data_IF_852486394346
#
_entry.id   IF_852486394346
#
_cell.length_a   1.000
_cell.length_b   1.000
_cell.length_c   1.000
_cell.angle_alpha   90.00
_cell.angle_beta   90.00
_cell.angle_gamma   90.00
#
_symmetry.space_group_name_H-M   'P 1'
#
loop_
_entity.id
_entity.type
_entity.pdbx_description
1 polymer ?
#
# COMPACT_ATOMS: atom_id res chain seq x y z
N UNK A 1 -7.28 -3.76 27.22
CA UNK A 1 -7.77 -3.93 28.56
C UNK A 1 -8.69 -2.59 28.94
N UNK A 2 -9.84 -3.36 29.64
CA UNK A 2 -11.18 -2.35 29.99
C UNK A 2 -11.19 -2.23 31.44
N UNK A 3 -11.25 -0.95 32.11
CA UNK A 3 -11.50 -0.99 33.56
C UNK A 3 -12.66 0.28 33.96
N UNK A 4 -13.66 -0.75 34.39
CA UNK A 4 -14.99 0.09 34.94
C UNK A 4 -14.89 0.74 36.59
N UNK A 5 -15.43 1.98 36.80
CA UNK A 5 -15.40 2.46 38.35
C UNK A 5 -17.28 2.92 38.06
N UNK A 6 -17.06 3.25 39.49
CA UNK A 6 -18.54 3.98 39.72
C UNK A 6 -18.85 4.77 38.99
N UNK A 7 -17.86 5.69 38.33
CA UNK A 7 -17.84 7.09 37.65
C UNK A 7 -18.58 6.70 36.42
N UNK A 8 -17.99 5.28 35.31
CA UNK A 8 -18.21 5.38 34.03
C UNK A 8 -17.06 4.20 33.85
N UNK A 9 -16.85 4.28 32.67
CA UNK A 9 -16.27 3.29 31.68
C UNK A 9 -15.37 3.96 30.56
N UNK A 10 -14.02 4.31 31.12
CA UNK A 10 -12.89 4.62 30.40
C UNK A 10 -11.82 3.23 29.47
N UNK A 11 -11.99 3.48 28.34
CA UNK A 11 -11.30 2.69 27.13
C UNK A 11 -9.94 3.06 27.44
N UNK A 12 -8.85 2.25 27.29
CA UNK A 12 -7.49 3.02 26.50
C UNK A 12 -7.53 2.10 25.91
N UNK A 13 -6.91 2.45 24.75
CA UNK A 13 -6.45 1.98 23.17
C UNK A 13 -4.50 2.05 24.01
N UNK A 14 -4.09 0.75 23.95
CA UNK A 14 -2.56 0.73 23.99
C UNK A 14 -1.95 -0.09 22.75
N UNK A 15 -1.74 0.74 21.80
CA UNK A 15 -0.68 0.35 20.61
C UNK A 15 0.26 -0.49 20.87
N UNK A 16 0.43 -1.65 21.20
CA UNK A 16 1.34 -2.79 21.34
C UNK A 16 2.48 -2.27 20.29
N UNK A 17 3.61 -1.48 20.32
CA UNK A 17 4.56 -1.34 19.13
C UNK A 17 5.24 -2.99 19.37
N UNK A 18 5.17 -3.61 18.51
CA UNK A 18 6.39 -4.89 18.17
C UNK A 18 7.61 -4.58 18.47
N UNK A 19 8.57 -4.43 19.28
CA UNK A 19 9.70 -4.19 19.72
C UNK A 19 10.57 -5.72 19.02
N UNK A 20 9.68 -6.42 17.91
CA UNK A 20 10.34 -7.21 17.25
C UNK A 20 11.24 -7.64 16.17
N UNK A 21 12.29 -8.21 15.42
CA UNK A 21 12.27 -7.86 13.82
C UNK A 21 11.17 -8.49 13.54
N UNK A 22 10.54 -7.43 12.26
CA UNK A 22 9.30 -7.81 11.22
C UNK A 22 10.21 -9.03 10.50
N UNK A 23 8.95 -10.02 10.20
CA UNK A 23 9.29 -11.26 9.31
C UNK A 23 8.33 -11.49 8.22
N UNK A 24 8.80 -12.01 6.76
CA UNK A 24 7.44 -12.20 6.46
C UNK A 24 6.33 -13.22 6.48
N UNK A 25 6.25 -14.21 7.89
CA UNK A 25 5.01 -14.62 8.44
C UNK A 25 4.45 -13.40 8.66
N UNK A 26 4.95 -11.90 9.45
CA UNK A 26 4.21 -11.06 10.01
C UNK A 26 3.26 -10.67 8.53
N UNK A 27 4.14 -10.31 7.40
CA UNK A 27 3.87 -9.69 6.42
C UNK A 27 2.66 -10.78 5.68
N UNK A 28 2.85 -12.02 5.71
CA UNK A 28 1.83 -12.94 5.15
C UNK A 28 0.61 -13.00 5.12
N UNK A 29 0.36 -12.54 3.76
CA UNK A 29 -1.25 -11.68 4.47
C UNK A 29 -1.68 -11.72 2.91
N UNK A 30 -3.20 -11.33 2.66
CA UNK A 30 -3.90 -10.79 1.44
C UNK A 30 -3.94 -9.07 1.70
N UNK A 31 -3.79 -8.15 1.30
CA UNK A 31 -3.52 -6.80 1.54
C UNK A 31 -4.34 -6.11 0.49
N UNK A 32 -4.82 -4.63 1.08
CA UNK A 32 -5.86 -3.84 0.28
C UNK A 32 -5.22 -2.81 0.51
N UNK A 33 -5.92 -1.85 -0.07
CA UNK A 33 -5.69 0.01 0.25
C UNK A 33 -6.82 0.03 1.50
N UNK A 34 -6.40 0.56 2.16
CA UNK A 34 -7.57 0.80 3.43
C UNK A 34 -9.09 1.85 2.88
N UNK A 35 -10.08 1.74 3.20
CA UNK A 35 -11.16 2.30 2.44
C UNK A 35 -11.14 3.10 3.26
N UNK A 36 -10.47 4.14 3.63
CA UNK A 36 -10.26 5.12 4.09
C UNK A 36 -10.35 6.55 3.36
N UNK A 37 -10.24 7.54 3.91
CA UNK A 37 -9.42 9.21 3.47
C UNK A 37 -8.48 9.00 4.03
N UNK A 38 -7.35 9.33 3.25
CA UNK A 38 -5.86 9.86 3.59
C UNK A 38 -5.11 8.13 3.37
N UNK A 39 -5.80 7.32 3.48
CA UNK A 39 -5.17 5.71 2.46
C UNK A 39 -3.97 6.35 1.86
N UNK A 40 -3.94 6.97 0.72
CA UNK A 40 -3.58 7.31 -0.29
C UNK A 40 -2.98 9.02 0.18
N UNK A 41 -1.23 9.14 -0.08
CA UNK A 41 -1.31 10.39 0.06
C UNK A 41 0.71 10.48 -0.74
N UNK A 42 0.41 11.71 -1.10
CA UNK A 42 1.53 12.57 -1.96
C UNK A 42 1.89 13.84 -1.11
N UNK A 43 3.27 14.27 -1.00
CA UNK A 43 3.86 15.29 -0.33
C UNK A 43 5.01 15.57 -0.65
N UNK A 44 5.92 16.56 -0.37
CA UNK A 44 7.33 16.68 -0.32
C UNK A 44 8.09 16.61 0.56
N UNK A 45 7.63 15.33 1.54
CA UNK A 45 8.68 14.67 2.22
C UNK A 45 7.75 13.72 3.23
N UNK A 46 8.64 12.48 3.22
CA UNK A 46 7.62 11.31 3.91
C UNK A 46 6.74 11.47 5.01
N UNK A 47 5.56 10.61 4.40
CA UNK A 47 4.18 11.12 5.59
C UNK A 47 3.34 11.98 5.40
N UNK A 48 3.63 13.41 4.42
CA UNK A 48 3.33 14.24 4.01
C UNK A 48 2.28 13.98 3.36
N UNK A 49 0.56 14.74 3.17
CA UNK A 49 -0.33 14.50 2.08
C UNK A 49 -0.59 15.71 1.42
N UNK A 50 0.54 16.95 1.86
CA UNK A 50 -0.04 18.06 1.64
C UNK A 50 -0.30 18.45 0.32
N UNK A 51 0.10 17.80 -1.26
CA UNK A 51 0.01 17.96 -2.53
C UNK A 51 -1.31 17.57 -3.03
N UNK A 52 -1.85 16.01 -2.46
CA UNK A 52 -3.28 15.39 -2.30
C UNK A 52 -3.32 14.39 -1.06
N UNK A 53 -4.18 13.77 -0.99
CA UNK A 53 -4.66 13.10 -0.37
C UNK A 53 -5.85 12.02 -0.84
N UNK A 54 -6.21 10.92 -0.58
CA UNK A 54 -7.88 10.13 -1.07
C UNK A 54 -8.56 11.02 -0.04
N UNK A 55 -9.61 11.44 -1.13
CA UNK A 55 -10.42 11.88 0.27
C UNK A 55 -11.49 10.83 0.27
N UNK A 56 -12.81 11.09 0.75
CA UNK A 56 -14.15 9.98 0.98
C UNK A 56 -14.97 9.66 -0.19
N UNK A 57 -15.01 11.12 -1.33
CA UNK A 57 -15.50 11.02 -2.29
C UNK A 57 -14.68 10.01 -3.30
N UNK A 58 -13.41 9.80 -3.15
CA UNK A 58 -12.70 9.15 -3.64
C UNK A 58 -12.53 7.65 -3.75
N UNK A 59 -13.26 7.20 -2.80
CA UNK A 59 -13.37 5.42 -2.38
C UNK A 59 -14.82 5.06 -3.49
N UNK A 60 -16.01 6.15 -3.30
CA UNK A 60 -16.36 5.78 -4.68
C UNK A 60 -16.41 6.00 -5.42
N UNK A 61 -15.47 7.05 -6.07
CA UNK A 61 -15.06 7.19 -7.76
C UNK A 61 -13.79 5.93 -7.98
N UNK A 62 -13.28 5.55 -6.59
CA UNK A 62 -12.26 4.58 -7.37
C UNK A 62 -12.76 3.21 -6.80
N UNK A 63 -13.37 2.74 -6.37
CA UNK A 63 -13.91 1.70 -6.23
C UNK A 63 -13.40 0.34 -6.66
N UNK A 64 -13.30 0.31 -7.72
CA UNK A 64 -12.28 -0.76 -8.48
C UNK A 64 -10.60 -0.83 -7.91
N UNK A 65 -10.16 0.25 -7.31
CA UNK A 65 -8.94 0.16 -7.08
C UNK A 65 -8.93 -0.34 -5.52
N UNK A 66 -10.04 -0.10 -4.67
CA UNK A 66 -10.23 -0.71 -3.41
C UNK A 66 -10.32 -1.77 -3.20
N UNK A 67 -10.85 -2.39 -4.16
CA UNK A 67 -10.90 -4.03 -3.72
C UNK A 67 -9.24 -5.11 -4.76
N UNK A 68 -8.75 -4.19 -5.24
CA UNK A 68 -7.09 -4.76 -5.56
C UNK A 68 -6.21 -5.30 -4.82
N UNK A 69 -6.03 -6.82 -4.88
CA UNK A 69 -5.58 -7.27 -3.58
C UNK A 69 -3.81 -7.18 -4.33
N UNK A 70 -3.44 -7.52 -2.73
CA UNK A 70 -1.43 -7.77 -3.18
C UNK A 70 -1.13 -8.88 -2.37
N UNK A 71 -0.93 -10.20 -2.15
CA UNK A 71 -0.47 -10.95 -1.36
C UNK A 71 0.89 -11.24 -1.56
N UNK A 72 1.41 -11.29 -0.38
CA UNK A 72 2.18 -11.42 0.01
C UNK A 72 2.47 -13.09 0.87
N UNK A 73 3.64 -13.80 0.28
CA UNK A 73 3.59 -15.20 0.57
C UNK A 73 4.39 -15.24 1.91
N UNK A 74 4.46 -16.41 2.41
CA UNK A 74 5.59 -16.56 3.55
C UNK A 74 6.70 -17.38 3.04
N UNK A 75 6.89 -17.58 1.71
CA UNK A 75 7.59 -18.25 1.34
C UNK A 75 8.07 -17.07 0.10
N UNK A 76 8.16 -15.83 0.61
CA UNK A 76 8.55 -14.56 -0.71
C UNK A 76 7.85 -14.53 -1.92
N UNK A 77 6.95 -15.19 -2.42
CA UNK A 77 6.06 -15.10 -3.76
C UNK A 77 5.41 -13.80 -3.57
N UNK A 78 4.84 -13.23 -4.25
CA UNK A 78 4.03 -12.05 -4.41
C UNK A 78 3.19 -12.36 -5.80
N UNK A 79 1.57 -11.40 -5.56
CA UNK A 79 0.73 -11.41 -6.47
C UNK A 79 -0.35 -10.46 -6.74
N UNK A 80 -0.14 -10.19 -7.68
CA UNK A 80 -1.68 -8.79 -7.74
C UNK A 80 -2.52 -9.48 -8.16
N UNK A 81 -3.82 -9.28 -7.79
CA UNK A 81 -5.32 -9.62 -8.26
C UNK A 81 -5.89 -7.78 -8.15
N UNK A 82 -6.62 -7.39 -9.68
CA UNK A 82 -7.15 -6.72 -9.72
C UNK A 82 -8.85 -7.13 -10.21
N UNK A 83 -9.24 -8.22 -10.19
CA UNK A 83 -10.44 -8.52 -10.33
C UNK A 83 -11.20 -8.42 -11.45
N UNK A 84 -10.72 -8.02 -12.92
CA UNK A 84 -10.99 -7.33 -13.81
C UNK A 84 -11.06 -5.87 -14.29
N UNK A 85 -10.95 -5.24 -13.30
CA UNK A 85 -10.92 -3.39 -13.10
C UNK A 85 -9.78 -3.27 -11.88
N UNK A 86 -9.61 -1.96 -12.55
CA UNK A 86 -8.60 -1.09 -11.47
C UNK A 86 -8.81 0.38 -12.00
N UNK A 87 -8.07 1.42 -11.35
CA UNK A 87 -7.96 2.27 -11.53
C UNK A 87 -7.10 2.79 -12.48
N UNK A 88 -7.13 3.77 -13.86
CA UNK A 88 -6.59 3.60 -14.70
C UNK A 88 -6.13 5.16 -14.91
N UNK A 89 -4.99 5.81 -15.41
CA UNK A 89 -4.69 6.98 -14.78
C UNK A 89 -4.48 7.50 -16.34
N UNK A 90 -4.16 8.68 -16.80
CA UNK A 90 -4.10 9.26 -17.70
C UNK A 90 -2.22 8.76 -19.08
N UNK A 91 -1.97 8.99 -17.09
CA UNK A 91 0.26 8.41 -18.34
C UNK A 91 0.04 6.90 -18.86
N UNK A 92 -1.17 6.07 -18.40
CA UNK A 92 -1.49 4.93 -19.18
C UNK A 92 -1.69 5.12 -20.62
N UNK A 93 -2.29 6.37 -21.52
CA UNK A 93 -3.11 6.66 -22.60
C UNK A 93 -4.35 6.02 -22.75
N UNK A 94 -5.13 6.25 -21.53
CA UNK A 94 -6.57 6.19 -21.54
C UNK A 94 -7.23 7.33 -20.60
N UNK A 95 -8.17 7.13 -20.43
CA UNK A 95 -8.92 8.31 -19.36
C UNK A 95 -8.89 7.52 -18.12
N UNK A 96 -8.97 8.78 -16.99
CA UNK A 96 -8.79 8.48 -15.54
C UNK A 96 -10.18 7.94 -15.25
N UNK A 97 -10.32 6.61 -15.03
CA UNK A 97 -11.47 5.65 -14.64
C UNK A 97 -11.05 4.30 -14.48
N UNK A 98 -12.25 3.65 -13.98
CA UNK A 98 -11.84 2.07 -13.68
C UNK A 98 -12.13 1.37 -14.88
N UNK A 99 -11.09 0.05 -15.25
CA UNK A 99 -11.39 -0.60 -16.69
C UNK A 99 -9.96 -1.46 -16.10
N UNK A 100 -10.00 -2.02 -17.14
CA UNK A 100 -9.24 -3.29 -17.57
C UNK A 100 -7.49 -2.96 -17.36
N UNK A 101 -7.05 -3.84 -16.31
CA UNK A 101 -5.68 -3.37 -15.61
C UNK A 101 -4.91 -3.67 -17.32
N UNK A 102 -3.70 -2.40 -17.22
CA UNK A 102 -3.18 -2.32 -18.48
C UNK A 102 -1.54 -2.77 -18.25
N UNK A 103 -1.11 -3.91 -19.30
CA UNK A 103 0.26 -4.47 -18.86
C UNK A 103 1.42 -3.21 -19.07
N UNK A 104 2.70 -3.67 -18.32
CA UNK A 104 3.03 -4.58 -17.37
C UNK A 104 2.61 -4.50 -16.17
N UNK A 105 1.66 -3.20 -15.62
CA UNK A 105 0.90 -3.40 -14.09
C UNK A 105 -0.19 -4.16 -14.24
N UNK A 106 -0.75 -5.24 -14.80
CA UNK A 106 -2.20 -6.02 -14.89
C UNK A 106 -2.01 -7.16 -13.98
N UNK A 107 -1.00 -7.35 -13.12
CA UNK A 107 -0.72 -8.73 -12.30
C UNK A 107 -0.49 -9.74 -13.06
N UNK A 108 0.28 -9.60 -14.17
CA UNK A 108 0.61 -11.28 -15.11
C UNK A 108 1.43 -11.42 -14.97
N UNK A 109 2.78 -10.61 -14.44
CA UNK A 109 4.00 -10.66 -14.35
C UNK A 109 4.26 -11.80 -13.02
N UNK A 110 5.38 -12.08 -12.88
CA UNK A 110 6.01 -13.30 -12.01
C UNK A 110 6.90 -12.84 -10.74
N UNK A 111 6.12 -12.42 -9.57
CA UNK A 111 6.91 -11.45 -8.60
C UNK A 111 7.46 -12.12 -7.75
N UNK A 112 8.45 -11.81 -6.77
CA UNK A 112 8.76 -11.87 -5.45
C UNK A 112 8.62 -10.63 -4.71
N UNK A 113 8.98 -10.90 -3.54
CA UNK A 113 9.21 -9.72 -2.53
C UNK A 113 10.40 -10.37 -1.17
N UNK A 114 11.17 -9.32 -0.57
CA UNK A 114 11.79 -9.73 0.61
C UNK A 114 11.33 -8.04 1.54
N UNK A 115 11.92 -8.11 2.65
CA UNK A 115 11.68 -7.62 4.00
C UNK A 115 12.76 -7.75 4.84
N UNK A 116 12.91 -6.22 5.25
CA UNK A 116 13.25 -5.96 6.56
C UNK A 116 12.43 -5.56 7.19
N UNK A 117 12.96 -4.61 8.61
CA UNK A 117 12.35 -4.31 9.81
C UNK A 117 11.54 -2.82 9.53
N UNK A 118 12.29 -2.35 8.51
CA UNK A 118 12.02 -1.07 7.51
C UNK A 118 11.79 -1.16 6.05
N UNK A 119 11.82 -2.13 5.40
CA UNK A 119 11.61 -2.08 3.59
C UNK A 119 11.19 -3.12 3.50
N UNK A 120 10.18 -3.09 2.52
CA UNK A 120 9.99 -3.89 1.22
C UNK A 120 10.10 -3.49 -0.04
N UNK A 121 10.86 -4.68 -0.54
CA UNK A 121 11.33 -4.43 -1.75
C UNK A 121 10.15 -5.69 -2.74
N UNK A 122 10.33 -5.18 -3.18
CA UNK A 122 9.26 -6.05 -4.75
C UNK A 122 10.27 -6.36 -5.81
N UNK A 123 10.40 -7.31 -6.15
CA UNK A 123 10.91 -7.81 -7.51
C UNK A 123 10.14 -8.41 -8.55
N UNK A 124 10.91 -8.28 -10.02
CA UNK A 124 9.49 -8.58 -11.62
C UNK A 124 9.11 -7.32 -11.76
N UNK A 125 9.52 -7.02 -13.27
CA UNK A 125 8.83 -5.85 -13.71
C UNK A 125 7.43 -5.83 -13.89
N UNK A 126 6.59 -4.59 -13.04
CA UNK A 126 5.42 -4.31 -13.18
C UNK A 126 4.89 -4.89 -11.80
N UNK A 127 5.60 -5.62 -10.52
CA UNK A 127 5.60 -5.33 -9.74
C UNK A 127 5.29 -4.11 -8.81
N UNK A 128 3.94 -4.02 -7.83
CA UNK A 128 3.80 -2.77 -7.03
C UNK A 128 2.70 -2.88 -5.91
N UNK A 129 2.79 -1.96 -5.08
CA UNK A 129 1.27 -2.03 -4.17
C UNK A 129 1.09 -0.43 -4.35
N UNK A 130 0.04 -0.35 -3.98
CA UNK A 130 -1.14 1.23 -3.98
C UNK A 130 -0.45 1.14 -5.68
N UNK A 131 0.11 2.40 -5.93
CA UNK A 131 -0.12 3.08 -7.69
C UNK A 131 0.92 2.66 -8.07
N UNK A 132 0.90 1.88 -9.45
CA UNK A 132 1.64 1.55 -10.58
C UNK A 132 3.05 2.47 -10.24
N UNK A 133 2.81 3.92 -11.24
CA UNK A 133 3.54 4.81 -10.51
C UNK A 133 4.55 5.22 -9.91
N UNK A 134 3.98 4.94 -8.84
CA UNK A 134 5.05 5.54 -7.80
C UNK A 134 5.97 4.40 -7.58
N UNK A 135 7.40 4.42 -7.96
CA UNK A 135 8.69 4.16 -7.76
C UNK A 135 9.62 4.50 -7.07
N UNK A 136 11.09 4.42 -6.92
CA UNK A 136 12.02 4.87 -6.25
C UNK A 136 13.05 5.32 -7.25
N UNK A 137 12.91 5.66 -8.82
CA UNK A 137 13.39 5.83 -9.82
C UNK A 137 12.85 7.03 -10.27
N UNK A 138 11.31 7.51 -9.77
CA UNK A 138 10.60 8.60 -10.44
C UNK A 138 9.50 8.07 -10.55
N UNK A 139 8.35 8.65 -11.04
CA UNK A 139 7.15 8.53 -11.09
C UNK A 139 7.16 7.88 -12.87
N UNK A 140 6.56 6.90 -13.04
CA UNK A 140 5.93 6.48 -14.62
C UNK A 140 4.75 7.59 -14.74
N UNK A 141 4.97 7.58 -16.13
CA UNK A 141 6.01 7.34 -17.31
C UNK A 141 7.57 8.10 -17.50
N UNK A 142 8.21 8.65 -16.70
CA UNK A 142 9.18 9.53 -16.88
C UNK A 142 10.13 8.18 -16.76
N UNK A 143 10.04 7.37 -16.17
CA UNK A 143 11.28 6.36 -15.98
C UNK A 143 10.68 4.67 -16.76
N UNK A 144 12.00 4.44 -17.16
CA UNK A 144 11.76 2.61 -17.16
C UNK A 144 11.13 1.75 -16.11
N UNK A 145 10.18 1.27 -16.63
CA UNK A 145 9.20 -0.22 -15.96
C UNK A 145 10.59 -0.65 -15.27
N UNK A 146 10.62 -0.71 -14.19
CA UNK A 146 11.96 -1.01 -12.85
C UNK A 146 11.57 -2.61 -12.67
N UNK A 147 12.80 -3.39 -12.59
CA UNK A 147 12.71 -4.93 -12.47
C UNK A 147 12.75 -5.10 -10.43
N UNK A 148 13.01 -3.82 -10.23
CA UNK A 148 12.50 -3.83 -8.15
C UNK A 148 12.10 -2.76 -7.69
N UNK A 149 11.13 -2.32 -6.91
CA UNK A 149 11.00 -1.44 -5.89
C UNK A 149 10.97 -1.18 -4.75
N UNK A 150 11.45 -0.37 -4.06
CA UNK A 150 11.54 -0.59 -2.49
C UNK A 150 10.72 0.62 -1.70
N UNK A 151 9.65 -0.03 -1.02
CA UNK A 151 9.06 1.04 -0.10
C UNK A 151 9.79 1.01 1.33
N UNK A 152 9.98 2.05 2.22
CA UNK A 152 9.71 2.14 3.35
C UNK A 152 8.80 1.77 4.48
N UNK A 153 9.00 0.73 4.98
CA UNK A 153 7.04 0.21 6.17
C UNK A 153 8.12 1.34 7.27
N UNK A 154 7.07 2.20 7.64
CA UNK A 154 6.56 3.14 8.44
C UNK A 154 5.65 3.37 9.94
N UNK A 155 4.95 2.25 9.68
CA UNK A 155 4.28 1.32 10.62
C UNK A 155 3.83 -0.03 9.99
N UNK A 156 3.85 -0.66 11.25
CA UNK A 156 3.19 -2.24 11.16
C UNK A 156 2.21 -2.34 12.30
N UNK A 157 0.90 -3.30 12.35
CA UNK A 157 0.25 -2.86 13.20
C UNK A 157 -0.24 -4.43 12.91
N UNK A 158 -0.64 -5.33 13.95
CA UNK A 158 -1.23 -6.47 14.28
C UNK A 158 -2.21 -6.55 15.52
N UNK A 159 -3.83 -6.03 15.49
CA UNK A 159 -4.14 -6.16 16.12
C UNK A 159 -5.35 -7.34 16.47
N UNK A 160 -6.37 -7.57 17.58
CA UNK A 160 -7.54 -8.46 17.13
C UNK A 160 -8.40 -8.36 16.01
N UNK A 161 -8.07 -7.53 15.12
CA UNK A 161 -9.12 -7.07 13.85
C UNK A 161 -8.81 -7.26 12.80
N UNK A 162 -7.18 -7.40 12.54
CA UNK A 162 -6.99 -7.75 11.35
C UNK A 162 -5.09 -6.94 11.65
N UNK A 163 -4.45 -6.51 10.04
CA UNK A 163 -3.02 -6.19 10.38
C UNK A 163 -3.17 -4.85 9.76
N UNK A 164 -2.28 -3.65 9.90
CA UNK A 164 -2.41 -2.56 9.53
C UNK A 164 -0.92 -2.21 8.78
N UNK A 165 -0.90 -1.83 7.47
CA UNK A 165 0.64 -1.83 6.86
C UNK A 165 0.62 -0.50 6.35
N UNK A 166 1.74 0.85 6.71
CA UNK A 166 2.02 2.06 5.87
C UNK A 166 3.42 1.76 5.15
N UNK A 167 3.21 2.02 4.00
CA UNK A 167 4.16 1.54 3.05
C UNK A 167 4.42 3.30 2.65
N UNK A 168 5.58 3.65 2.77
CA UNK A 168 5.88 5.44 2.00
C UNK A 168 7.13 4.76 0.61
N UNK A 169 6.95 5.75 -0.15
CA UNK A 169 8.21 5.47 -1.49
C UNK A 169 8.99 7.11 -2.02
N UNK A 170 9.70 7.58 -2.14
CA UNK A 170 10.70 8.49 -2.87
C UNK A 170 10.57 8.22 -4.22
N UNK A 171 9.57 8.66 -4.64
CA UNK A 171 9.97 8.69 -6.43
C UNK A 171 10.69 9.48 -6.75
N UNK A 172 10.87 10.28 -6.28
CA UNK A 172 11.91 11.70 -6.66
C UNK A 172 12.53 12.19 -5.67
N UNK A 173 12.93 13.30 -5.58
CA UNK A 173 13.56 14.47 -4.34
C UNK A 173 12.81 15.07 -4.16
N UNK A 174 12.36 14.53 -2.92
CA UNK A 174 11.17 15.51 -2.33
C UNK A 174 10.09 15.60 -2.86
N UNK A 175 9.86 14.10 -3.53
CA UNK A 175 8.26 13.57 -3.92
C UNK A 175 8.34 12.24 -3.52
N UNK A 176 7.21 11.95 -2.25
CA UNK A 176 6.78 11.18 -1.33
C UNK A 176 5.56 10.40 -1.58
N UNK A 177 4.95 9.55 -1.62
CA UNK A 177 4.02 8.40 -1.66
C UNK A 177 3.45 7.86 -1.03
N UNK A 178 2.95 7.60 -0.07
CA UNK A 178 2.09 7.17 1.41
C UNK A 178 0.76 5.86 0.95
N UNK A 179 1.41 4.57 1.53
CA UNK A 179 -0.39 3.96 0.97
C UNK A 179 -0.35 3.34 2.37
N UNK A 180 -1.83 3.26 2.93
CA UNK A 180 -2.44 2.50 3.88
C UNK A 180 -3.22 1.32 3.49
N UNK A 181 -2.57 0.33 3.93
CA UNK A 181 -2.49 -1.65 3.82
C UNK A 181 -3.79 -1.72 5.10
N UNK A 182 -4.70 -2.66 4.39
CA UNK A 182 -4.85 -3.73 5.51
C UNK A 182 -5.11 -4.98 5.45
N UNK A 183 -4.73 -5.34 5.82
CA UNK A 183 -5.15 -7.51 5.98
C UNK A 183 -6.81 -7.73 5.25
N UNK A 184 -7.08 -8.85 4.55
CA UNK A 184 -8.00 -9.64 4.84
C UNK A 184 -8.35 -10.55 5.36
#
# INVERSE_FOLDING_TARGET
MTATNSGGSHSVTQSLELTGTLTLADLNDTWKVAPEAGALAVGPTQGNGSWWSLSEADLTTRACFMDDKYTLGSDGSFSIVMDGDTWLETWQATSETCGAPLAPHDGSGSYTYQATDTTLTLSGAGAFMGLPKANNAGELPNVDVPESITYTITEFVRDGTGKRLVLDIECGTGLWWRFTFISQ
#
